data_IF_608993171909
#
_entry.id   IF_608993171909
#
_cell.length_a   1.000
_cell.length_b   1.000
_cell.length_c   1.000
_cell.angle_alpha   90.00
_cell.angle_beta   90.00
_cell.angle_gamma   90.00
#
_symmetry.space_group_name_H-M   'P 1'
#
loop_
_entity.id
_entity.type
_entity.pdbx_description
1 polymer ?
#
# COMPACT_ATOMS: atom_id res chain seq x y z
N UNK A 1 -29.93 1.64 -30.88
CA UNK A 1 -29.79 0.50 -30.55
C UNK A 1 -28.13 0.21 -30.51
N UNK A 2 -27.31 1.09 -30.61
CA UNK A 2 -25.99 1.49 -31.39
C UNK A 2 -25.43 2.41 -29.75
N UNK A 3 -26.31 2.90 -29.36
CA UNK A 3 -25.67 3.55 -28.09
C UNK A 3 -25.63 2.67 -26.23
N UNK A 4 -26.34 1.58 -26.52
CA UNK A 4 -26.04 0.75 -25.53
C UNK A 4 -25.00 0.01 -25.24
N UNK A 5 -24.33 -0.31 -26.64
CA UNK A 5 -24.05 -1.66 -27.12
C UNK A 5 -22.29 -0.94 -26.73
N UNK A 6 -21.94 0.02 -27.50
CA UNK A 6 -20.34 0.39 -27.06
C UNK A 6 -19.84 0.59 -25.99
N UNK A 7 -20.81 1.86 -24.41
CA UNK A 7 -20.39 1.38 -23.04
C UNK A 7 -20.30 -0.27 -22.65
N UNK A 8 -21.09 -1.13 -23.32
CA UNK A 8 -20.86 -2.44 -22.86
C UNK A 8 -19.41 -3.40 -23.33
N UNK A 9 -19.30 -3.14 -24.72
CA UNK A 9 -18.28 -3.40 -24.92
C UNK A 9 -17.15 -2.79 -24.62
N UNK A 10 -16.73 -1.77 -24.43
CA UNK A 10 -15.44 -0.95 -23.95
C UNK A 10 -15.78 -1.48 -22.27
N UNK A 11 -16.53 -1.68 -21.35
CA UNK A 11 -16.39 -2.66 -20.20
C UNK A 11 -15.89 -3.79 -20.12
N UNK A 12 -16.37 -4.40 -21.23
CA UNK A 12 -15.65 -5.96 -21.50
C UNK A 12 -14.52 -5.94 -21.63
N UNK A 13 -14.15 -4.84 -22.39
CA UNK A 13 -12.61 -4.49 -23.07
C UNK A 13 -11.67 -5.07 -21.34
N UNK A 14 -12.35 -3.85 -20.43
CA UNK A 14 -11.45 -3.65 -19.16
C UNK A 14 -11.43 -4.30 -18.41
N UNK A 15 -12.73 -5.02 -17.86
CA UNK A 15 -13.55 -6.10 -17.11
C UNK A 15 -11.65 -7.41 -17.53
N UNK A 16 -12.01 -7.58 -18.99
CA UNK A 16 -10.75 -8.74 -19.52
C UNK A 16 -9.04 -8.36 -19.08
N UNK A 17 -8.76 -6.96 -19.63
CA UNK A 17 -7.14 -6.80 -19.05
C UNK A 17 -7.30 -6.81 -17.50
N UNK A 18 -8.14 -6.11 -17.07
CA UNK A 18 -7.98 -5.84 -15.69
C UNK A 18 -7.81 -7.58 -14.69
N UNK A 19 -8.89 -8.28 -15.26
CA UNK A 19 -8.74 -9.79 -14.44
C UNK A 19 -7.88 -10.04 -14.96
N UNK A 20 -7.07 -10.35 -15.93
CA UNK A 20 -5.56 -10.82 -16.37
C UNK A 20 -4.78 -10.48 -15.74
N UNK A 21 -4.57 -8.68 -15.20
CA UNK A 21 -3.53 -8.28 -14.35
C UNK A 21 -3.42 -8.92 -13.35
N UNK A 22 -5.05 -8.75 -12.41
CA UNK A 22 -5.18 -9.60 -11.26
C UNK A 22 -4.54 -10.91 -11.16
N UNK A 23 -5.14 -11.65 -11.87
CA UNK A 23 -4.98 -12.86 -12.35
C UNK A 23 -3.11 -13.17 -12.22
N UNK A 24 -2.77 -12.83 -13.08
CA UNK A 24 -1.34 -12.94 -13.56
C UNK A 24 -0.28 -12.45 -11.99
N UNK A 25 -1.19 -11.08 -11.75
CA UNK A 25 -0.21 -10.67 -10.56
C UNK A 25 -0.39 -11.67 -8.97
N UNK A 26 -1.42 -12.02 -8.55
CA UNK A 26 -1.99 -13.65 -7.69
C UNK A 26 -0.94 -14.61 -7.78
N UNK A 27 -0.80 -14.77 -9.23
CA UNK A 27 -0.05 -16.51 -9.71
C UNK A 27 1.38 -15.56 -8.54
N UNK A 28 2.10 -14.08 -9.46
CA UNK A 28 3.35 -14.06 -9.15
C UNK A 28 3.30 -13.80 -7.84
N UNK A 29 2.06 -13.26 -6.85
CA UNK A 29 2.16 -13.16 -5.41
C UNK A 29 2.37 -14.39 -4.61
N UNK A 30 1.54 -15.20 -5.47
CA UNK A 30 1.82 -17.21 -4.61
C UNK A 30 2.83 -17.38 -4.87
N UNK A 31 3.90 -17.45 -5.94
CA UNK A 31 5.15 -18.02 -6.30
C UNK A 31 5.94 -17.27 -5.41
N UNK A 32 5.75 -15.91 -5.26
CA UNK A 32 7.31 -15.66 -4.48
C UNK A 32 6.87 -15.87 -2.91
N UNK A 33 5.47 -16.04 -2.72
CA UNK A 33 5.05 -16.13 -0.98
C UNK A 33 6.05 -17.88 -0.85
N UNK A 34 5.33 -18.52 -1.43
CA UNK A 34 5.52 -19.82 -1.37
C UNK A 34 7.02 -20.44 -1.68
N UNK A 35 7.82 -20.10 -2.24
CA UNK A 35 8.87 -20.02 -2.98
C UNK A 35 10.22 -19.73 -2.44
N UNK A 36 11.15 -20.17 -1.77
CA UNK A 36 12.24 -19.38 -1.22
C UNK A 36 13.60 -20.51 -1.56
N UNK A 37 14.73 -19.33 -1.12
CA UNK A 37 16.30 -20.19 -0.96
C UNK A 37 16.42 -20.66 0.18
N UNK A 38 16.60 -22.13 0.92
CA UNK A 38 16.79 -22.48 1.76
C UNK A 38 18.59 -23.23 1.57
N UNK A 39 18.92 -24.11 2.80
CA UNK A 39 20.13 -24.31 2.40
C UNK A 39 20.22 -25.69 1.38
N UNK A 40 18.87 -26.31 1.83
CA UNK A 40 18.64 -27.22 0.72
C UNK A 40 18.27 -26.97 -0.90
N UNK A 41 18.37 -25.49 -1.04
CA UNK A 41 18.10 -24.70 -2.36
C UNK A 41 17.40 -24.37 -2.75
N UNK A 42 16.83 -23.82 -3.99
CA UNK A 42 15.32 -23.56 -4.30
C UNK A 42 14.14 -25.01 -4.18
N UNK A 43 13.07 -24.55 -3.13
CA UNK A 43 12.17 -25.42 -3.34
C UNK A 43 10.58 -24.60 -2.86
N UNK A 44 9.58 -25.33 -2.27
CA UNK A 44 8.61 -25.25 -2.03
C UNK A 44 8.51 -25.04 -0.63
N UNK A 45 8.20 -23.85 -0.04
CA UNK A 45 8.42 -23.78 1.51
C UNK A 45 6.88 -24.89 2.26
N UNK A 46 7.22 -25.00 3.32
CA UNK A 46 5.83 -25.17 4.33
C UNK A 46 5.59 -24.28 5.05
N UNK A 47 4.50 -23.96 5.37
CA UNK A 47 3.62 -22.77 6.43
C UNK A 47 4.63 -22.48 7.38
N UNK A 48 5.14 -23.02 7.78
CA UNK A 48 6.50 -22.27 9.09
C UNK A 48 7.16 -22.06 8.59
N UNK A 49 7.69 -22.01 7.72
CA UNK A 49 8.87 -21.48 6.83
C UNK A 49 8.60 -19.73 5.79
N UNK A 50 7.39 -19.73 6.28
CA UNK A 50 6.97 -18.55 5.25
C UNK A 50 8.46 -17.31 4.94
N UNK A 51 8.49 -17.06 6.33
CA UNK A 51 10.11 -16.30 6.93
C UNK A 51 11.12 -16.52 5.65
N UNK A 52 11.66 -17.75 5.35
CA UNK A 52 12.56 -17.62 4.06
C UNK A 52 12.50 -17.45 2.86
N UNK A 53 10.81 -17.51 2.54
CA UNK A 53 10.46 -17.05 1.02
C UNK A 53 11.02 -15.78 0.65
N UNK A 54 10.78 -15.78 -0.56
CA UNK A 54 11.47 -14.47 -1.54
C UNK A 54 10.56 -13.17 -1.23
N UNK A 55 9.47 -13.53 -0.71
CA UNK A 55 8.46 -12.34 -0.10
C UNK A 55 8.90 -11.89 1.31
N UNK A 56 9.12 -13.01 2.01
CA UNK A 56 9.62 -12.94 3.53
C UNK A 56 10.78 -11.62 3.63
N UNK A 57 11.97 -12.61 2.97
CA UNK A 57 13.15 -11.71 2.62
C UNK A 57 13.06 -10.19 2.39
N UNK A 58 12.14 -10.26 1.32
CA UNK A 58 11.73 -9.08 0.79
C UNK A 58 11.14 -7.83 2.10
N UNK A 59 9.91 -8.43 2.60
CA UNK A 59 9.53 -7.98 3.96
C UNK A 59 10.70 -7.80 4.82
N UNK A 60 11.36 -8.41 5.16
CA UNK A 60 12.02 -8.43 5.95
C UNK A 60 12.94 -7.19 6.10
N UNK A 61 13.55 -7.05 4.80
CA UNK A 61 14.43 -6.22 4.08
C UNK A 61 13.69 -4.54 4.25
N UNK A 62 11.89 -4.51 3.99
CA UNK A 62 11.41 -3.20 4.37
C UNK A 62 10.96 -2.48 5.81
N UNK A 63 11.00 -4.25 6.29
CA UNK A 63 9.95 -4.13 7.33
C UNK A 63 10.92 -2.07 8.52
N UNK A 64 12.17 -2.00 8.04
CA UNK A 64 12.76 -1.12 9.09
C UNK A 64 11.64 0.43 8.34
N UNK A 65 11.52 0.68 7.33
CA UNK A 65 10.67 1.96 6.96
C UNK A 65 9.16 2.00 7.55
N UNK A 66 8.67 0.82 8.53
CA UNK A 66 7.31 0.74 9.38
C UNK A 66 7.54 1.34 10.31
N UNK A 67 8.80 0.54 11.13
CA UNK A 67 9.36 1.22 12.72
C UNK A 67 8.54 2.52 13.09
N UNK A 68 8.58 3.55 12.35
CA UNK A 68 8.14 4.62 12.96
C UNK A 68 6.59 4.36 13.04
N UNK A 69 5.71 3.87 12.47
CA UNK A 69 4.26 3.73 12.01
C UNK A 69 3.85 2.66 12.84
N UNK A 70 4.92 1.66 14.15
CA UNK A 70 4.30 1.06 14.92
C UNK A 70 4.44 -0.59 14.71
N UNK A 71 4.56 -0.83 12.76
CA UNK A 71 4.03 -1.72 12.65
C UNK A 71 5.51 -2.50 11.54
N UNK A 72 6.34 -2.06 12.00
CA UNK A 72 7.71 -2.42 11.44
C UNK A 72 7.98 -4.08 11.61
N UNK A 73 7.58 -4.96 11.62
CA UNK A 73 7.32 -6.67 11.38
C UNK A 73 7.40 -6.54 9.72
N UNK A 74 7.94 -7.76 9.50
CA UNK A 74 8.21 -8.63 8.32
C UNK A 74 6.81 -9.02 7.84
N UNK A 75 5.60 -9.12 8.46
CA UNK A 75 5.01 -10.12 7.94
C UNK A 75 3.48 -8.66 7.58
N UNK A 76 3.27 -7.53 8.26
CA UNK A 76 2.95 -6.26 8.19
C UNK A 76 3.31 -5.89 6.86
N UNK A 77 4.74 -5.93 6.91
CA UNK A 77 5.05 -5.36 5.24
C UNK A 77 4.66 -5.90 4.41
N UNK A 78 5.16 -7.65 4.47
CA UNK A 78 4.33 -8.60 3.73
C UNK A 78 3.37 -7.83 3.01
N UNK A 79 2.07 -8.18 4.19
CA UNK A 79 0.78 -7.76 3.82
C UNK A 79 0.40 -6.48 2.88
N UNK A 80 1.72 -5.45 3.66
CA UNK A 80 1.33 -3.91 2.68
C UNK A 80 1.58 -4.24 1.23
N UNK A 81 2.53 -4.83 1.20
CA UNK A 81 3.21 -5.55 -0.50
C UNK A 81 2.18 -5.90 -1.41
N UNK A 82 1.44 -7.28 -0.86
CA UNK A 82 0.46 -7.50 -1.23
C UNK A 82 -0.54 -7.13 -1.20
N UNK A 83 -1.10 -6.24 -0.76
CA UNK A 83 -2.15 -4.79 -0.41
C UNK A 83 -2.06 -4.27 -2.15
N UNK A 84 -1.02 -3.75 -2.45
CA UNK A 84 -0.59 -3.16 -3.44
C UNK A 84 -1.27 -3.88 -4.71
N UNK A 85 -1.03 -5.46 -5.03
CA UNK A 85 -1.68 -6.16 -5.69
C UNK A 85 -3.06 -6.05 -6.01
N UNK A 86 -3.78 -6.53 -4.51
CA UNK A 86 -5.23 -6.24 -4.20
C UNK A 86 -5.44 -5.98 -2.98
N UNK A 87 -6.42 -5.51 -2.55
CA UNK A 87 -6.41 -4.77 -1.16
C UNK A 87 -7.32 -5.66 -0.65
N UNK A 88 -7.82 -6.31 -1.50
CA UNK A 88 -8.48 -7.79 -0.48
C UNK A 88 -7.83 -9.15 -0.53
N UNK A 89 -6.70 -9.12 -0.82
CA UNK A 89 -5.58 -9.64 -0.23
C UNK A 89 -4.90 -9.81 0.93
N UNK A 90 -4.89 -8.38 1.54
CA UNK A 90 -4.14 -8.34 2.71
C UNK A 90 -4.76 -9.13 3.59
N UNK A 91 -6.16 -9.40 3.79
CA UNK A 91 -7.07 -9.96 5.11
C UNK A 91 -6.48 -11.62 4.99
N UNK A 92 -6.45 -12.32 3.69
CA UNK A 92 -5.87 -13.69 3.01
C UNK A 92 -4.21 -13.77 4.09
N UNK A 93 -3.59 -12.78 3.53
CA UNK A 93 -2.25 -12.57 3.77
C UNK A 93 -2.10 -12.91 5.06
N UNK A 94 -2.69 -11.83 5.92
CA UNK A 94 -2.23 -11.28 7.24
C UNK A 94 -3.12 -13.05 7.66
N UNK A 95 -3.94 -13.62 7.57
CA UNK A 95 -4.46 -15.34 7.87
C UNK A 95 -3.13 -15.93 8.06
N UNK A 96 -2.65 -15.84 6.87
CA UNK A 96 -1.49 -17.55 6.74
C UNK A 96 -0.38 -16.92 6.83
N UNK A 97 0.08 -15.71 7.16
CA UNK A 97 1.13 -15.43 8.12
C UNK A 97 0.92 -14.80 9.31
N UNK A 98 -0.13 -15.01 10.15
CA UNK A 98 -0.21 -15.32 11.82
C UNK A 98 -0.88 -16.04 12.21
N UNK A 99 -1.04 -17.29 11.31
CA UNK A 99 -1.26 -18.69 11.04
C UNK A 99 0.34 -19.46 11.78
N UNK A 100 1.07 -19.19 11.45
CA UNK A 100 2.14 -20.33 11.60
C UNK A 100 2.61 -19.73 13.30
N UNK A 101 1.62 -20.08 14.09
CA UNK A 101 2.14 -20.17 15.70
C UNK A 101 1.53 -20.78 16.64
N UNK A 102 1.73 -21.20 17.81
CA UNK A 102 0.96 -22.06 18.72
C UNK A 102 -0.57 -20.71 19.42
N UNK A 103 -1.07 -20.88 18.75
CA UNK A 103 -2.56 -20.22 19.27
C UNK A 103 -3.67 -19.99 18.14
N UNK A 104 -4.54 -19.24 18.39
CA UNK A 104 -5.23 -18.48 17.15
C UNK A 104 -4.86 -17.54 16.45
N UNK A 105 -5.06 -17.43 15.07
CA UNK A 105 -4.67 -16.47 14.34
C UNK A 105 -4.84 -14.35 14.95
N UNK A 106 -5.90 -14.52 15.50
CA UNK A 106 -6.33 -13.18 16.16
C UNK A 106 -5.59 -13.03 17.36
N UNK A 107 -4.89 -14.24 18.12
CA UNK A 107 -4.49 -14.45 19.62
C UNK A 107 -3.21 -13.61 18.79
N UNK A 108 -2.28 -14.02 18.07
CA UNK A 108 -1.36 -13.59 17.35
C UNK A 108 -0.61 -12.35 17.00
N UNK A 109 -1.69 -11.73 16.35
CA UNK A 109 -2.01 -10.37 15.55
C UNK A 109 -2.31 -9.50 16.50
N UNK A 110 -3.32 -9.78 18.24
CA UNK A 110 -3.34 -8.95 19.25
C UNK A 110 -1.83 -9.01 19.75
N UNK A 111 -0.69 -10.12 20.11
CA UNK A 111 0.19 -10.32 19.97
C UNK A 111 1.16 -9.02 19.52
N UNK A 112 1.01 -8.73 18.44
CA UNK A 112 1.91 -8.14 17.53
C UNK A 112 1.76 -6.41 17.25
N UNK A 113 0.49 -6.49 17.46
CA UNK A 113 -0.33 -4.97 17.26
C UNK A 113 -0.77 -4.58 18.04
N UNK A 114 -0.35 -3.00 18.41
CA UNK A 114 -1.39 -2.32 19.40
C UNK A 114 -2.29 -2.01 18.43
N UNK A 115 -3.50 -1.15 19.59
CA UNK A 115 -4.47 -0.05 19.10
C UNK A 115 -4.16 0.47 17.64
N UNK A 116 -2.87 1.21 18.29
CA UNK A 116 -2.49 2.51 17.94
C UNK A 116 -1.51 2.14 16.45
N UNK A 117 -1.36 1.03 16.10
CA UNK A 117 -0.01 0.40 15.21
C UNK A 117 -1.25 -0.12 13.81
N UNK A 118 -2.48 -1.28 14.51
CA UNK A 118 -3.50 -1.23 13.94
C UNK A 118 -4.46 -0.88 12.99
N UNK A 119 -4.50 0.59 13.64
CA UNK A 119 -4.94 1.51 13.28
C UNK A 119 -4.13 2.32 12.13
N UNK A 120 -2.74 2.53 12.72
CA UNK A 120 -1.59 2.59 11.38
C UNK A 120 -1.46 1.98 9.87
N UNK A 121 -2.01 1.11 10.67
CA UNK A 121 -1.41 -0.09 9.19
C UNK A 121 -2.69 0.10 8.81
N UNK A 122 -3.92 0.26 8.96
CA UNK A 122 -5.36 0.13 8.26
C UNK A 122 -5.18 1.53 7.34
N UNK A 123 -4.93 2.67 8.45
CA UNK A 123 -4.83 3.47 7.45
C UNK A 123 -3.61 4.55 5.92
N UNK A 124 -2.93 3.55 6.44
CA UNK A 124 -1.76 3.35 5.63
C UNK A 124 -2.27 2.55 4.37
N UNK A 125 -2.50 1.46 4.54
CA UNK A 125 -3.06 0.36 3.54
C UNK A 125 -4.48 0.71 2.67
N UNK A 126 -5.32 1.95 3.27
CA UNK A 126 -6.34 2.66 3.12
C UNK A 126 -5.80 3.50 1.93
N UNK A 127 -5.04 4.46 2.23
CA UNK A 127 -4.62 5.75 1.75
C UNK A 127 -3.27 5.22 0.63
N UNK A 128 -2.48 4.30 0.73
CA UNK A 128 -1.82 4.11 -0.28
C UNK A 128 -2.55 4.06 -1.57
N UNK A 129 -0.93 3.88 -2.61
CA UNK A 129 -1.07 3.89 -3.91
C UNK A 129 -2.41 2.89 -4.47
N UNK A 130 -3.08 3.03 -5.40
CA UNK A 130 -4.26 2.15 -5.75
C UNK A 130 -3.55 0.54 -6.64
N UNK A 131 -4.23 -0.37 -6.32
CA UNK A 131 -4.03 -1.94 -6.96
C UNK A 131 -3.28 -1.10 -8.67
N UNK A 132 -2.06 -2.27 -8.76
CA UNK A 132 -1.87 -2.66 -9.95
C UNK A 132 -2.57 -2.50 -11.34
N UNK A 133 -3.72 -2.72 -11.44
CA UNK A 133 -5.16 -2.62 -12.29
C UNK A 133 -5.79 -1.37 -12.61
N UNK A 134 -5.76 -0.47 -11.31
CA UNK A 134 -6.33 1.28 -11.09
C UNK A 134 -4.82 1.69 -11.48
N UNK A 135 -3.77 1.44 -11.01
CA UNK A 135 -2.66 2.10 -11.66
C UNK A 135 -2.22 2.18 -13.45
N UNK A 136 -2.48 0.91 -13.93
CA UNK A 136 -2.90 0.71 -15.08
C UNK A 136 -3.59 1.54 -15.96
N UNK A 137 -4.69 1.68 -15.71
CA UNK A 137 -5.86 2.76 -15.86
C UNK A 137 -4.93 4.33 -15.61
N UNK A 138 -5.05 4.46 -14.56
CA UNK A 138 -4.19 5.92 -14.30
C UNK A 138 -3.61 6.40 -15.50
N UNK A 139 -2.49 5.54 -15.38
CA UNK A 139 -1.46 5.67 -16.59
C UNK A 139 -1.80 6.00 -17.85
N UNK A 140 -2.89 5.54 -18.25
CA UNK A 140 -3.44 5.32 -19.52
C UNK A 140 -4.01 6.40 -19.34
N UNK A 141 -4.72 7.27 -18.86
CA UNK A 141 -5.72 8.40 -18.90
C UNK A 141 -4.78 9.45 -18.97
N UNK A 142 -3.72 9.68 -17.88
CA UNK A 142 -2.72 10.26 -17.59
C UNK A 142 -2.35 10.97 -18.75
N UNK A 143 -1.25 9.76 -19.92
CA UNK A 143 -0.72 9.81 -21.09
C UNK A 143 0.09 11.04 -20.49
N UNK A 144 0.65 10.91 -19.74
CA UNK A 144 2.28 11.21 -19.78
C UNK A 144 2.63 10.22 -17.77
N UNK A 145 3.84 9.81 -18.50
CA UNK A 145 4.63 8.56 -16.88
C UNK A 145 5.33 9.46 -16.48
N UNK A 146 5.82 10.85 -16.32
CA UNK A 146 5.84 11.96 -15.35
C UNK A 146 5.01 12.01 -14.24
N UNK A 147 4.23 12.36 -14.46
CA UNK A 147 3.32 13.23 -13.63
C UNK A 147 2.50 11.64 -12.88
N UNK A 148 2.36 10.49 -13.89
CA UNK A 148 1.56 9.65 -13.34
C UNK A 148 2.91 9.05 -12.08
N UNK A 149 4.01 8.81 -12.30
CA UNK A 149 4.97 8.70 -11.20
C UNK A 149 4.96 9.37 -10.28
N UNK A 150 4.89 11.00 -10.39
CA UNK A 150 4.48 12.30 -9.11
C UNK A 150 3.21 11.50 -8.39
N UNK A 151 2.07 11.87 -9.18
CA UNK A 151 0.47 10.95 -8.49
C UNK A 151 0.94 9.91 -7.45
N UNK A 152 1.34 8.79 -8.27
CA UNK A 152 1.64 7.46 -7.01
C UNK A 152 2.62 7.49 -5.77
N UNK A 153 3.68 8.59 -6.59
CA UNK A 153 4.51 8.95 -5.35
C UNK A 153 4.02 9.78 -4.33
N UNK A 154 3.13 10.76 -4.44
CA UNK A 154 2.28 11.98 -3.36
C UNK A 154 1.37 10.99 -2.94
N UNK A 155 1.23 10.03 -3.42
CA UNK A 155 0.23 9.61 -2.54
C UNK A 155 0.33 8.10 -1.87
N UNK A 156 1.61 7.46 -2.38
CA UNK A 156 2.21 6.52 -0.73
C UNK A 156 2.99 7.34 0.19
N UNK A 157 3.52 8.75 -0.48
CA UNK A 157 4.16 9.94 0.93
C UNK A 157 3.04 10.39 1.72
N UNK A 158 2.11 10.59 1.31
CA UNK A 158 0.87 11.09 1.83
C UNK A 158 0.33 9.92 2.99
N UNK A 159 -0.11 8.81 2.44
CA UNK A 159 -0.23 7.49 3.37
C UNK A 159 0.97 7.07 4.23
N UNK A 160 1.96 7.51 4.36
CA UNK A 160 3.14 7.37 4.87
C UNK A 160 2.45 8.22 6.23
N UNK A 161 2.77 9.78 5.98
CA UNK A 161 2.18 10.69 6.44
C UNK A 161 1.39 10.86 7.45
N UNK A 162 0.22 10.24 6.96
CA UNK A 162 -1.40 10.15 7.52
C UNK A 162 -0.85 9.32 8.93
N UNK A 163 -0.64 7.90 8.31
CA UNK A 163 -0.13 6.40 8.70
C UNK A 163 0.64 7.11 10.63
N UNK A 164 1.86 7.59 10.14
CA UNK A 164 2.90 8.04 11.06
C UNK A 164 2.12 8.91 11.88
N UNK A 165 1.44 9.76 12.01
CA UNK A 165 0.25 10.38 12.51
C UNK A 165 -0.57 9.85 13.43
N UNK A 166 -1.52 9.21 12.86
CA UNK A 166 -2.33 8.03 13.62
C UNK A 166 -1.18 7.05 14.40
N UNK A 167 -0.55 6.71 14.07
CA UNK A 167 0.29 5.88 15.34
C UNK A 167 0.72 7.03 16.59
N UNK A 168 1.55 7.74 15.79
CA UNK A 168 2.33 8.68 16.87
C UNK A 168 0.81 9.39 18.02
N UNK A 169 -0.10 9.84 17.31
CA UNK A 169 -1.10 10.52 18.33
C UNK A 169 -1.90 8.81 19.15
N UNK A 170 -2.16 8.29 18.27
CA UNK A 170 -2.92 7.02 19.10
C UNK A 170 -1.77 6.54 20.37
N UNK A 171 -0.88 6.45 20.29
CA UNK A 171 0.23 5.84 21.42
C UNK A 171 0.30 7.05 22.17
N UNK A 172 0.66 8.32 21.82
CA UNK A 172 0.36 9.38 23.02
C UNK A 172 -0.97 9.22 23.70
N UNK A 173 -2.38 9.10 23.05
CA UNK A 173 -3.68 9.04 24.00
C UNK A 173 -3.51 7.44 24.56
N UNK A 174 -3.06 6.44 24.32
CA UNK A 174 -3.50 5.13 25.34
C UNK A 174 -2.00 5.12 26.00
N UNK A 175 -0.61 5.40 25.70
CA UNK A 175 0.13 5.20 26.89
C UNK A 175 0.89 6.55 27.31
N UNK A 176 0.46 7.44 26.48
CA UNK A 176 1.10 9.13 27.34
C UNK A 176 2.84 8.88 27.25
N UNK A 177 3.12 7.78 26.21
CA UNK A 177 4.63 8.63 26.35
C UNK A 177 4.93 9.71 24.67
N UNK A 178 5.60 10.43 25.17
CA UNK A 178 6.03 11.44 24.30
C UNK A 178 7.24 11.31 24.06
N UNK A 179 7.47 11.19 22.49
CA UNK A 179 8.76 11.00 21.82
C UNK A 179 9.12 12.01 21.13
N UNK A 180 10.02 11.96 20.41
CA UNK A 180 10.57 12.39 18.81
C UNK A 180 10.08 12.48 18.07
N UNK A 181 9.32 11.03 17.38
CA UNK A 181 8.01 10.75 16.74
C UNK A 181 6.63 11.23 16.63
N UNK A 182 6.29 11.76 17.92
CA UNK A 182 5.36 12.74 18.12
C UNK A 182 5.24 13.89 18.36
N UNK A 183 6.55 14.87 18.44
CA UNK A 183 6.91 16.29 17.63
C UNK A 183 6.91 16.50 16.51
N UNK A 184 7.34 15.41 15.29
CA UNK A 184 7.64 15.17 14.18
C UNK A 184 5.51 15.35 13.20
N UNK A 185 5.29 14.42 14.44
CA UNK A 185 3.50 14.06 14.26
C UNK A 185 2.69 15.63 13.75
N UNK A 186 3.21 16.20 15.01
CA UNK A 186 2.32 17.70 15.31
C UNK A 186 3.00 18.56 14.25
N UNK A 187 4.20 18.66 13.84
CA UNK A 187 5.01 19.54 13.47
C UNK A 187 3.93 19.14 11.25
N UNK A 188 4.31 18.01 10.77
CA UNK A 188 3.01 17.46 9.76
C UNK A 188 1.46 17.97 10.02
N UNK A 189 1.25 17.85 11.04
CA UNK A 189 -0.41 17.95 11.44
C UNK A 189 -0.24 19.43 10.66
N UNK A 190 0.45 20.33 11.50
CA UNK A 190 0.39 21.79 11.44
C UNK A 190 0.47 22.75 10.39
N UNK A 191 1.79 21.79 9.73
CA UNK A 191 2.33 21.71 7.88
C UNK A 191 1.01 22.04 6.95
N UNK A 192 0.27 20.42 7.38
CA UNK A 192 -1.21 20.36 6.34
C UNK A 192 -1.73 20.75 6.55
N UNK A 193 -2.11 21.52 7.75
CA UNK A 193 -3.30 22.56 8.08
C UNK A 193 -2.94 24.25 7.55
N UNK A 194 -1.76 24.25 7.27
CA UNK A 194 -1.35 25.52 6.66
C UNK A 194 -1.45 25.41 5.34
N UNK A 195 -0.89 24.51 4.65
CA UNK A 195 -1.24 23.91 3.26
C UNK A 195 -2.89 24.43 3.14
N UNK A 196 -3.99 23.56 3.53
CA UNK A 196 -5.24 23.58 3.43
C UNK A 196 -5.93 24.88 3.65
N UNK A 197 -5.44 25.79 4.23
CA UNK A 197 -5.60 26.97 4.70
C UNK A 197 -4.87 28.56 3.64
N UNK A 198 -3.64 28.00 2.77
CA UNK A 198 -2.97 28.67 2.14
C UNK A 198 -4.00 28.94 0.79
N UNK A 199 -4.09 30.54 0.90
CA UNK A 199 -4.72 30.73 -0.51
C UNK A 199 -4.23 30.17 -1.86
N UNK A 200 -4.85 29.68 -2.77
CA UNK A 200 -4.17 29.18 -3.52
C UNK A 200 -3.89 30.16 -4.87
N UNK A 201 -2.90 30.56 -5.60
CA UNK A 201 -2.70 32.19 -6.17
C UNK A 201 -3.29 30.90 -7.83
N UNK A 202 -3.90 31.18 -8.31
CA UNK A 202 -4.12 30.83 -10.09
C UNK A 202 -3.04 31.36 -10.78
N UNK A 203 -2.15 30.24 -11.42
CA UNK A 203 -1.85 30.94 -12.42
C UNK A 203 -2.23 30.91 -13.67
N UNK A 204 -2.26 32.36 -13.75
CA UNK A 204 -3.47 32.94 -15.18
C UNK A 204 -2.87 32.76 -16.58
N UNK A 205 -1.58 31.58 -16.65
CA UNK A 205 -1.30 31.87 -17.97
C UNK A 205 -1.38 30.16 -17.93
N UNK A 206 -2.03 29.54 -18.63
CA UNK A 206 -2.42 28.20 -19.27
C UNK A 206 -1.57 29.00 -21.17
N UNK A 207 -0.66 29.23 -20.80
CA UNK A 207 -0.47 29.22 -22.70
C UNK A 207 -0.96 27.61 -22.94
N UNK A 208 -1.76 27.81 -23.60
CA UNK A 208 -2.54 26.86 -24.93
C UNK A 208 -1.44 26.86 -25.87
N UNK A 209 -0.25 25.87 -25.95
CA UNK A 209 0.60 25.94 -27.36
C UNK A 209 -0.42 25.18 -28.34
N UNK A 210 -1.04 26.07 -29.50
CA UNK A 210 -1.93 25.83 -30.49
C UNK A 210 -1.15 25.24 -31.02
N UNK A 211 -0.26 24.84 -31.26
CA UNK A 211 1.16 24.11 -32.32
C UNK A 211 0.99 22.89 -32.61
N UNK A 212 -0.21 22.04 -31.63
CA UNK A 212 0.01 20.99 -31.44
C UNK A 212 -1.48 20.03 -32.42
N UNK A 213 -2.16 21.31 -33.08
CA UNK A 213 -3.98 20.72 -33.17
C UNK A 213 -3.55 20.89 -34.76
N UNK A 214 -2.84 21.14 -35.60
CA UNK A 214 -2.60 21.48 -36.96
C UNK A 214 -1.81 19.76 -37.42
#
# INVERSE_FOLDING_TARGET
>A
MSLIVGPFLSNWSFIKKAGTIILLSTIVVWFTTYFGFTEDGFRMLAEDEIDMSILGKIGQCLAWIFIPQGFGNWQATVASITGLVAKENIVGTMGILYSAGEGSVYANMAATFTVASGYAFLAFNLLCAPCFAAMGAIKREMNNTRWFWIAIGYQCGLAYVVSLCVYQIGTLITTGAFGIGTVVAFLLIIGFIYLLFRPYKESTTLKVDTKKVA
#
